data_IF_950202367452
#
_entry.id   IF_950202367452
#
_cell.length_a   1.000
_cell.length_b   1.000
_cell.length_c   1.000
_cell.angle_alpha   90.00
_cell.angle_beta   90.00
_cell.angle_gamma   90.00
#
_symmetry.space_group_name_H-M   'P 1'
#
loop_
_entity.id
_entity.type
_entity.pdbx_description
1 polymer ?
#
# COMPACT_ATOMS: atom_id res chain seq x y z
N UNK A 1 18.58 8.02 -7.43
CA UNK A 1 19.30 7.45 -6.38
C UNK A 1 18.28 6.92 -5.26
N UNK A 2 17.64 5.73 -5.71
CA UNK A 2 16.73 4.68 -4.87
C UNK A 2 16.75 3.26 -5.35
N UNK A 3 18.19 2.40 -5.51
CA UNK A 3 18.53 1.71 -6.01
C UNK A 3 19.05 0.18 -4.84
N UNK A 4 18.83 0.78 -3.70
CA UNK A 4 19.73 0.56 -2.13
C UNK A 4 18.89 0.45 -0.75
N UNK A 5 17.71 0.53 -0.69
CA UNK A 5 17.04 -0.14 0.14
C UNK A 5 16.90 -1.78 -0.14
N UNK A 6 17.82 -2.52 0.72
CA UNK A 6 18.01 -3.93 1.01
C UNK A 6 16.57 -4.74 0.78
N UNK A 7 16.42 -5.56 0.25
CA UNK A 7 15.86 -6.89 0.13
C UNK A 7 15.05 -6.89 1.74
N UNK A 8 16.29 -7.17 2.42
CA UNK A 8 15.86 -7.27 3.64
C UNK A 8 15.00 -6.15 4.38
N UNK A 9 15.23 -4.70 3.94
CA UNK A 9 14.77 -3.54 4.72
C UNK A 9 13.19 -4.02 3.92
N UNK A 10 12.68 -3.66 2.74
CA UNK A 10 11.65 -4.06 2.24
C UNK A 10 11.02 -4.89 3.16
N UNK A 11 11.35 -6.46 3.23
CA UNK A 11 10.53 -7.40 4.05
C UNK A 11 10.58 -7.12 5.47
N UNK A 12 11.39 -6.17 6.10
CA UNK A 12 10.71 -5.81 7.39
C UNK A 12 10.11 -4.65 7.25
N UNK A 13 10.00 -3.53 6.84
CA UNK A 13 8.93 -2.55 6.22
C UNK A 13 7.36 -3.50 6.06
N UNK A 14 7.19 -4.26 5.00
CA UNK A 14 5.97 -4.97 5.08
C UNK A 14 5.39 -5.68 6.40
N UNK A 15 6.81 -6.28 7.04
CA UNK A 15 6.27 -6.53 8.61
C UNK A 15 5.70 -5.91 9.95
N UNK A 16 6.21 -4.49 9.45
CA UNK A 16 6.10 -3.59 10.50
C UNK A 16 4.61 -2.75 10.39
N UNK A 17 4.04 -2.59 9.16
CA UNK A 17 2.98 -2.19 8.61
C UNK A 17 2.52 -3.66 9.17
N UNK A 18 2.24 -4.51 8.51
CA UNK A 18 1.35 -6.19 9.17
C UNK A 18 1.14 -5.93 10.43
N UNK A 19 2.37 -6.01 11.57
CA UNK A 19 2.23 -5.31 13.14
C UNK A 19 1.87 -4.66 13.36
N UNK A 20 1.90 -3.65 12.70
CA UNK A 20 0.92 -2.25 13.17
C UNK A 20 -0.62 -2.40 13.54
N UNK A 21 -1.14 -3.10 12.23
CA UNK A 21 -1.96 -3.82 12.12
C UNK A 21 -3.07 -4.33 13.43
N UNK A 22 -2.02 -5.91 13.23
CA UNK A 22 -2.25 -6.14 14.15
C UNK A 22 -2.31 -5.67 15.75
N UNK A 23 -1.30 -4.70 16.33
CA UNK A 23 -1.14 -4.22 17.61
C UNK A 23 -2.24 -3.05 17.45
N UNK A 24 -2.29 -2.48 16.66
CA UNK A 24 -3.36 -1.44 17.03
C UNK A 24 -4.79 -1.91 17.47
N UNK A 25 -5.41 -3.15 16.52
CA UNK A 25 -6.53 -3.56 16.89
C UNK A 25 -6.40 -4.46 17.45
N UNK A 26 -4.91 -5.20 18.32
CA UNK A 26 -5.68 -5.66 19.87
C UNK A 26 -5.57 -5.06 20.51
N UNK A 27 -5.16 -3.61 20.72
CA UNK A 27 -4.74 -2.94 21.59
C UNK A 27 -6.21 -2.29 21.96
N UNK A 28 -7.37 -2.12 20.87
CA UNK A 28 -8.60 -1.52 20.86
C UNK A 28 -9.35 -2.71 21.45
N UNK A 29 -9.50 -3.72 20.89
CA UNK A 29 -10.15 -4.88 20.83
C UNK A 29 -9.96 -5.14 22.59
N UNK A 30 -9.37 -5.46 22.97
CA UNK A 30 -8.77 -6.13 24.20
C UNK A 30 -8.59 -5.13 25.51
N UNK A 31 -8.01 -3.95 25.04
CA UNK A 31 -7.67 -2.85 26.05
C UNK A 31 -8.62 -1.79 26.76
N UNK A 32 -8.87 -1.28 25.28
CA UNK A 32 -9.83 0.18 25.30
C UNK A 32 -11.63 -0.40 24.84
N UNK A 33 -11.86 -1.35 24.64
CA UNK A 33 -13.15 -1.36 24.24
C UNK A 33 -13.72 -2.72 24.86
N UNK A 34 -12.81 -3.32 25.66
CA UNK A 34 -13.45 -4.98 26.01
C UNK A 34 -14.69 -4.46 27.47
N UNK A 35 -14.95 -3.29 27.85
CA UNK A 35 -15.38 -3.08 28.63
C UNK A 35 -17.37 -3.02 28.15
N UNK A 36 -17.96 -4.07 28.60
CA UNK A 36 -19.39 -4.47 28.10
C UNK A 36 -20.15 -3.19 27.72
N UNK A 37 -19.85 -2.05 29.06
CA UNK A 37 -21.01 -0.65 28.79
C UNK A 37 -19.95 -0.14 27.71
N UNK A 38 -18.90 -0.18 27.19
CA UNK A 38 -18.41 0.81 26.63
C UNK A 38 -19.58 1.40 25.34
N UNK A 39 -20.20 0.21 24.60
CA UNK A 39 -21.35 0.39 23.50
C UNK A 39 -22.36 1.00 23.75
N UNK A 40 -22.71 1.01 25.16
CA UNK A 40 -24.50 1.37 25.43
C UNK A 40 -24.68 2.84 25.39
N UNK A 41 -23.98 3.86 25.04
CA UNK A 41 -23.94 5.21 24.49
C UNK A 41 -24.40 5.09 23.19
N UNK A 42 -24.13 3.93 22.43
CA UNK A 42 -24.21 4.06 20.90
C UNK A 42 -25.26 2.93 19.82
N UNK A 43 -26.08 2.42 21.16
CA UNK A 43 -27.34 1.69 20.75
C UNK A 43 -28.53 2.37 20.79
N UNK A 44 -29.04 2.48 19.46
CA UNK A 44 -30.09 3.56 19.32
C UNK A 44 -31.28 2.48 19.78
N UNK A 45 -32.67 3.14 20.15
CA UNK A 45 -33.58 2.45 20.80
C UNK A 45 -33.33 0.59 21.27
N UNK A 46 -34.47 -0.43 20.57
CA UNK A 46 -34.29 -1.84 20.23
C UNK A 46 -33.13 -2.28 19.49
N UNK A 47 -32.79 -1.60 18.71
CA UNK A 47 -32.58 -1.82 17.34
C UNK A 47 -30.40 -2.77 17.25
N UNK A 48 -30.32 -3.39 16.27
CA UNK A 48 -29.18 -3.81 16.50
C UNK A 48 -27.85 -2.65 16.50
N UNK A 49 -27.09 -2.56 17.53
CA UNK A 49 -25.87 -1.73 18.00
C UNK A 49 -24.98 -1.81 16.47
N UNK A 50 -25.35 -1.03 15.44
CA UNK A 50 -24.79 -1.35 14.06
C UNK A 50 -22.91 -0.87 14.09
N UNK A 51 -22.76 0.03 15.16
CA UNK A 51 -21.80 0.91 15.41
C UNK A 51 -20.40 -0.38 16.35
N UNK A 52 -21.05 -0.63 17.28
CA UNK A 52 -20.20 -2.22 17.97
C UNK A 52 -20.40 -2.99 17.28
N UNK A 53 -21.13 -3.39 16.11
CA UNK A 53 -20.39 -4.62 15.22
C UNK A 53 -19.65 -4.10 14.44
N UNK A 54 -20.01 -2.82 13.61
CA UNK A 54 -19.43 -2.60 12.58
C UNK A 54 -17.46 -2.49 13.12
N UNK A 55 -17.29 -2.00 14.49
CA UNK A 55 -16.25 -2.05 15.25
C UNK A 55 -15.30 -3.21 15.80
N UNK A 56 -16.07 -4.71 16.36
CA UNK A 56 -15.95 -5.56 16.42
C UNK A 56 -15.28 -6.77 15.45
N UNK A 57 -16.10 -6.22 14.12
CA UNK A 57 -15.60 -7.01 12.90
C UNK A 57 -14.47 -6.10 12.33
N UNK A 58 -14.58 -4.75 12.37
CA UNK A 58 -12.80 -4.00 12.26
C UNK A 58 -11.76 -3.99 12.83
N UNK A 59 -11.79 -4.70 13.98
CA UNK A 59 -11.04 -4.77 15.55
C UNK A 59 -10.15 -6.35 15.22
N UNK A 60 -11.23 -7.47 14.96
CA UNK A 60 -11.16 -8.78 15.06
C UNK A 60 -10.56 -8.99 13.86
N UNK A 61 -11.16 -8.53 12.80
CA UNK A 61 -10.93 -8.55 11.16
C UNK A 61 -9.16 -8.15 11.13
N UNK A 62 -9.20 -6.71 11.36
CA UNK A 62 -7.60 -6.08 11.18
C UNK A 62 -6.71 -6.92 12.25
N UNK A 63 -7.09 -7.40 13.36
CA UNK A 63 -6.01 -8.39 13.99
C UNK A 63 -5.90 -9.73 13.42
N UNK A 64 -7.16 -10.32 12.85
CA UNK A 64 -6.85 -11.45 11.77
C UNK A 64 -5.76 -11.52 11.08
N UNK A 65 -6.04 -10.14 10.15
CA UNK A 65 -5.17 -9.66 8.62
C UNK A 65 -3.57 -9.42 9.36
N UNK A 66 -3.86 -8.46 10.36
CA UNK A 66 -2.28 -8.21 10.23
C UNK A 66 -1.41 -9.25 11.17
N UNK A 67 -2.04 -9.63 12.05
CA UNK A 67 -1.65 -11.28 12.71
C UNK A 67 -0.98 -12.23 11.47
N UNK A 68 -1.86 -12.73 10.24
CA UNK A 68 -1.63 -13.29 9.40
C UNK A 68 -0.14 -12.90 8.62
N UNK A 69 -0.64 -11.99 8.08
CA UNK A 69 0.73 -11.30 7.14
C UNK A 69 1.77 -11.27 8.16
N UNK A 70 1.34 -10.70 9.26
CA UNK A 70 2.97 -10.05 9.89
C UNK A 70 3.54 -12.00 10.14
N UNK A 71 2.89 -12.55 9.80
CA UNK A 71 3.21 -13.86 10.63
C UNK A 71 4.24 -14.84 9.42
N UNK A 72 3.28 -14.72 8.01
CA UNK A 72 3.82 -15.03 6.64
C UNK A 72 4.97 -13.78 6.18
N UNK A 73 5.02 -12.62 6.25
CA UNK A 73 6.01 -11.78 6.93
C UNK A 73 7.32 -12.15 7.49
N UNK A 74 6.71 -12.66 8.32
CA UNK A 74 8.36 -13.27 9.30
C UNK A 74 8.69 -14.32 8.75
N UNK A 75 7.88 -15.09 8.04
CA UNK A 75 8.38 -16.56 8.20
C UNK A 75 9.46 -16.01 6.46
N UNK A 76 8.78 -15.30 5.85
CA UNK A 76 9.74 -15.28 4.75
C UNK A 76 10.84 -14.30 5.00
N UNK A 77 10.80 -13.55 5.55
CA UNK A 77 12.01 -12.88 6.16
C UNK A 77 13.35 -13.99 6.70
N UNK A 78 12.94 -14.97 7.35
CA UNK A 78 13.54 -16.06 8.20
C UNK A 78 14.06 -17.43 6.55
N UNK A 79 13.49 -17.04 5.12
CA UNK A 79 13.34 -18.01 4.53
C UNK A 79 12.65 -19.76 4.58
N UNK A 80 11.53 -19.23 5.75
CA UNK A 80 10.88 -20.68 5.72
C UNK A 80 9.76 -20.63 4.89
N UNK A 81 9.24 -19.51 4.66
CA UNK A 81 8.04 -19.52 3.30
C UNK A 81 8.70 -18.59 2.36
N UNK A 82 8.86 -19.64 1.04
CA UNK A 82 8.92 -18.43 -0.42
C UNK A 82 8.53 -17.32 -0.51
N UNK A 83 9.30 -16.56 -0.96
CA UNK A 83 8.80 -14.89 -1.23
C UNK A 83 7.17 -14.62 -2.30
N UNK A 84 7.29 -16.09 -2.92
CA UNK A 84 6.23 -16.22 -3.84
C UNK A 84 4.66 -16.13 -3.14
N UNK A 85 4.70 -17.53 -2.29
CA UNK A 85 3.71 -17.76 -1.01
C UNK A 85 3.26 -16.36 -0.70
N UNK A 86 4.78 -15.85 0.02
CA UNK A 86 3.80 -14.95 1.26
C UNK A 86 3.57 -13.74 0.07
N UNK A 87 3.81 -13.29 -1.15
CA UNK A 87 3.67 -12.55 -1.99
C UNK A 87 2.34 -12.92 -2.61
N UNK A 88 1.52 -13.66 -2.46
CA UNK A 88 0.13 -14.18 -2.98
C UNK A 88 -0.42 -14.14 -1.94
N UNK A 89 -0.15 -14.69 -0.51
CA UNK A 89 -0.84 -14.02 0.96
C UNK A 89 -1.16 -12.60 1.11
N UNK A 90 0.08 -12.04 0.39
CA UNK A 90 -0.23 -10.44 0.48
C UNK A 90 -0.93 -9.66 -0.37
N UNK A 91 -1.14 -10.12 -1.39
CA UNK A 91 -2.25 -9.52 -2.90
C UNK A 91 -3.60 -10.31 -2.19
N UNK A 92 -3.85 -11.60 -1.59
CA UNK A 92 -5.12 -11.61 -1.15
C UNK A 92 -5.91 -11.75 -0.09
N UNK A 93 -5.07 -11.32 1.10
CA UNK A 93 -5.49 -11.49 2.57
C UNK A 93 -5.38 -10.24 2.37
N UNK A 94 -3.92 -9.33 1.82
CA UNK A 94 -3.65 -7.61 2.55
C UNK A 94 -4.82 -6.97 1.57
N UNK A 95 -4.61 -7.44 0.24
CA UNK A 95 -5.52 -6.88 -0.71
C UNK A 95 -7.20 -6.97 -0.42
N UNK A 96 -7.30 -8.33 -1.15
CA UNK A 96 -8.56 -8.52 -1.66
C UNK A 96 -9.19 -8.65 -0.44
N UNK A 97 -8.89 -9.09 0.76
CA UNK A 97 -9.18 -9.58 2.08
C UNK A 97 -9.62 -8.68 3.08
N UNK A 98 -8.64 -7.35 2.88
CA UNK A 98 -8.70 -5.87 3.18
C UNK A 98 -9.54 -5.07 3.07
N UNK A 99 -9.74 -4.84 1.50
CA UNK A 99 -10.40 -4.19 0.86
C UNK A 99 -12.07 -4.96 1.18
N UNK A 100 -12.51 -6.16 0.86
CA UNK A 100 -13.88 -6.72 2.05
C UNK A 100 -13.86 -6.61 3.11
N UNK A 101 -12.81 -6.54 4.00
CA UNK A 101 -13.46 -5.88 5.57
C UNK A 101 -13.20 -4.15 5.74
N UNK A 102 -13.24 -3.47 4.70
CA UNK A 102 -13.01 -1.95 5.03
C UNK A 102 -14.82 -2.04 4.40
N UNK A 103 -14.56 -2.34 3.26
CA UNK A 103 -16.41 -2.73 2.30
C UNK A 103 -17.45 -2.44 3.36
N UNK A 104 -17.05 -3.78 4.39
CA UNK A 104 -18.11 -4.41 5.34
C UNK A 104 -18.27 -3.61 6.71
N UNK A 105 -17.34 -3.05 6.79
CA UNK A 105 -17.14 -1.84 8.12
C UNK A 105 -17.72 -0.55 7.65
N UNK A 106 -17.06 -0.62 6.65
CA UNK A 106 -18.29 1.18 5.54
C UNK A 106 -19.44 0.97 6.20
N UNK A 107 -20.46 -0.31 5.37
CA UNK A 107 -21.75 -0.08 5.48
C UNK A 107 -22.19 -0.50 6.64
N UNK A 108 -21.50 -0.89 7.20
CA UNK A 108 -22.11 -1.22 8.67
C UNK A 108 -21.83 0.32 10.06
N UNK A 109 -21.04 1.05 9.23
CA UNK A 109 -21.12 2.30 9.96
C UNK A 109 -22.09 3.33 9.01
N UNK A 110 -21.84 3.14 7.84
CA UNK A 110 -23.38 4.22 7.16
C UNK A 110 -24.77 3.25 7.83
N UNK A 111 -24.96 2.41 8.23
CA UNK A 111 -26.03 1.85 8.96
C UNK A 111 -26.25 2.22 10.24
N UNK A 112 -25.23 2.49 11.01
CA UNK A 112 -24.95 3.04 12.35
C UNK A 112 -25.42 4.50 12.47
N UNK A 113 -24.73 5.49 11.14
CA UNK A 113 -25.24 6.64 11.35
C UNK A 113 -26.68 6.90 10.83
N UNK A 114 -26.68 6.03 9.96
CA UNK A 114 -28.31 6.36 9.39
C UNK A 114 -29.48 5.87 10.87
N UNK A 115 -28.88 4.66 11.20
CA UNK A 115 -29.88 4.67 12.44
C UNK A 115 -30.04 5.60 13.83
N UNK A 116 -28.83 6.39 13.57
CA UNK A 116 -28.35 7.57 14.59
C UNK A 116 -29.11 8.95 14.21
N UNK A 117 -29.58 9.28 12.99
CA UNK A 117 -30.08 10.23 12.24
C UNK A 117 -31.45 9.87 12.56
N UNK A 118 -32.00 8.64 12.02
CA UNK A 118 -33.49 8.30 12.21
C UNK A 118 -33.95 8.71 13.82
N UNK A 119 -32.89 8.33 14.80
CA UNK A 119 -33.15 8.28 16.26
C UNK A 119 -33.79 9.63 16.40
N UNK A 120 -32.77 10.48 16.00
CA UNK A 120 -32.47 12.04 16.30
C UNK A 120 -34.19 13.11 15.91
N UNK A 121 -34.35 12.41 14.84
CA UNK A 121 -35.37 12.97 13.78
C UNK A 121 -37.00 12.83 14.63
N UNK A 122 -37.69 11.73 14.88
CA UNK A 122 -38.44 11.46 15.58
C UNK A 122 -38.97 12.13 16.96
N UNK A 123 -38.75 13.37 16.81
CA UNK A 123 -38.68 13.98 18.42
C UNK A 123 -39.96 14.95 18.74
N UNK A 124 -41.05 14.58 19.69
CA UNK A 124 -41.85 16.17 20.02
C UNK A 124 -41.54 16.23 20.82
N UNK A 125 -40.93 16.28 21.81
CA UNK A 125 -40.35 17.16 23.28
C UNK A 125 -39.25 17.29 23.27
N UNK A 126 -38.79 18.37 23.60
CA UNK A 126 -37.50 19.18 24.61
C UNK A 126 -36.38 18.10 25.11
N UNK A 127 -36.79 17.43 26.01
CA UNK A 127 -36.56 16.69 26.99
C UNK A 127 -36.25 15.33 26.51
N UNK A 128 -36.88 14.80 24.86
CA UNK A 128 -36.37 13.62 24.02
C UNK A 128 -35.28 14.30 23.21
N UNK A 129 -35.58 15.65 22.94
CA UNK A 129 -34.59 15.66 21.84
C UNK A 129 -33.16 16.32 22.08
N UNK A 130 -33.19 16.58 23.86
CA UNK A 130 -31.79 16.63 24.43
C UNK A 130 -31.47 15.41 24.48
N UNK A 131 -32.03 14.30 25.11
CA UNK A 131 -31.17 12.62 24.99
C UNK A 131 -31.34 12.26 24.11
N UNK A 132 -31.99 12.04 23.26
CA UNK A 132 -31.50 11.10 21.64
C UNK A 132 -30.80 12.09 20.82
N UNK A 133 -30.98 13.12 20.44
CA UNK A 133 -29.84 14.49 19.82
C UNK A 133 -28.58 13.73 20.55
N UNK A 134 -28.68 14.20 21.57
CA UNK A 134 -26.96 14.14 22.23
C UNK A 134 -26.84 12.61 21.98
N UNK A 135 -27.38 11.69 22.08
CA UNK A 135 -26.37 10.17 21.48
C UNK A 135 -26.58 9.95 20.62
N UNK A 136 -27.43 10.48 19.69
CA UNK A 136 -27.28 10.43 18.12
C UNK A 136 -25.96 11.38 17.56
N UNK A 137 -25.31 12.43 18.18
CA UNK A 137 -24.57 13.23 18.05
C UNK A 137 -23.13 12.15 18.27
N UNK A 138 -23.18 11.55 19.77
CA UNK A 138 -21.86 10.75 20.09
C UNK A 138 -21.67 9.81 19.40
N UNK A 139 -22.77 8.97 19.10
CA UNK A 139 -22.54 7.85 18.10
C UNK A 139 -21.77 8.18 16.58
N UNK A 140 -22.58 9.59 16.03
CA UNK A 140 -21.75 9.72 14.59
C UNK A 140 -20.55 10.52 15.14
N UNK A 141 -20.16 11.25 16.03
CA UNK A 141 -18.78 11.69 16.26
C UNK A 141 -17.73 10.25 16.50
N UNK A 142 -18.17 9.14 17.26
CA UNK A 142 -17.64 8.02 17.53
C UNK A 142 -17.34 7.19 16.25
N UNK A 143 -18.03 7.28 15.37
CA UNK A 143 -18.21 7.15 13.80
C UNK A 143 -17.08 7.39 13.15
N UNK A 144 -17.05 8.49 12.81
CA UNK A 144 -16.27 9.63 12.36
C UNK A 144 -14.89 9.58 12.76
N UNK A 145 -14.58 9.48 14.01
CA UNK A 145 -13.73 9.48 14.68
C UNK A 145 -12.67 8.30 14.44
N UNK A 146 -13.47 7.24 14.81
CA UNK A 146 -12.70 5.99 13.96
C UNK A 146 -12.45 5.95 12.73
N UNK A 147 -13.24 6.74 11.68
CA UNK A 147 -13.11 6.30 10.27
C UNK A 147 -11.94 7.32 9.47
N UNK A 148 -11.99 8.64 10.42
CA UNK A 148 -10.81 9.18 10.13
C UNK A 148 -9.34 8.18 10.82
N UNK A 149 -9.67 7.70 11.94
CA UNK A 149 -8.20 6.88 12.53
C UNK A 149 -7.89 5.71 11.51
N UNK A 150 -8.63 5.07 10.76
CA UNK A 150 -8.81 3.83 9.90
C UNK A 150 -8.08 4.68 8.46
N UNK A 151 -8.41 5.85 8.34
CA UNK A 151 -8.48 6.81 6.89
C UNK A 151 -6.69 6.80 7.03
N UNK A 152 -6.45 7.55 8.21
CA UNK A 152 -5.01 7.76 8.34
C UNK A 152 -3.67 6.29 8.14
N UNK A 153 -4.41 5.55 9.59
CA UNK A 153 -3.56 4.48 9.42
C UNK A 153 -3.31 3.29 7.55
N UNK A 154 -4.74 3.44 6.88
CA UNK A 154 -4.16 3.27 5.91
C UNK A 154 -3.30 4.01 4.94
N UNK A 155 -3.01 5.29 4.94
CA UNK A 155 -2.76 6.01 3.97
C UNK A 155 -1.24 6.03 4.41
N UNK A 156 -1.32 5.86 5.89
CA UNK A 156 0.47 5.93 6.27
C UNK A 156 0.96 4.35 5.65
N UNK A 157 0.07 3.38 5.91
CA UNK A 157 0.62 1.77 5.60
C UNK A 157 0.31 1.83 4.07
N UNK A 158 -0.13 2.64 3.10
CA UNK A 158 0.05 2.41 1.66
C UNK A 158 1.26 3.37 1.26
N UNK A 159 1.77 4.46 2.30
CA UNK A 159 2.66 4.77 1.73
C UNK A 159 4.36 3.88 2.51
N UNK A 160 4.12 3.84 3.49
CA UNK A 160 5.35 2.52 3.74
C UNK A 160 5.01 1.62 2.70
N UNK A 161 4.10 0.80 2.61
CA UNK A 161 4.30 -0.18 1.35
C UNK A 161 4.75 -0.04 0.15
N UNK A 162 4.64 1.49 -0.40
CA UNK A 162 4.63 2.12 -1.92
C UNK A 162 5.80 1.98 -2.02
N UNK A 163 6.57 2.56 -0.46
CA UNK A 163 7.78 2.74 -0.37
C UNK A 163 8.82 1.36 -0.26
N UNK A 164 8.45 0.24 0.10
CA UNK A 164 9.25 -1.00 0.03
C UNK A 164 8.84 -1.85 -1.52
N UNK A 165 7.70 -1.44 -1.88
CA UNK A 165 7.43 -2.47 -2.70
C UNK A 165 8.44 -2.96 -4.00
N UNK A 166 9.68 -1.97 -4.00
CA UNK A 166 10.10 -2.37 -5.36
C UNK A 166 11.31 -3.43 -4.69
N UNK A 167 12.05 -2.73 -3.72
CA UNK A 167 13.00 -3.94 -2.91
C UNK A 167 12.06 -5.30 -2.44
N UNK A 168 10.46 -5.58 -2.28
CA UNK A 168 9.92 -6.93 -2.11
C UNK A 168 9.52 -7.31 -2.88
N UNK A 169 9.44 -7.18 -4.23
CA UNK A 169 8.82 -7.67 -5.56
C UNK A 169 10.49 -8.04 -6.22
N UNK A 170 11.69 -6.79 -5.83
CA UNK A 170 12.93 -7.46 -6.19
C UNK A 170 13.01 -9.02 -5.63
N UNK A 171 12.41 -8.82 -4.43
CA UNK A 171 13.10 -10.17 -3.83
C UNK A 171 12.03 -11.26 -4.48
N UNK A 172 10.93 -10.50 -4.47
CA UNK A 172 10.36 -12.12 -5.22
C UNK A 172 10.86 -12.93 -6.79
N UNK A 173 11.51 -11.61 -7.33
CA UNK A 173 12.33 -12.14 -8.74
C UNK A 173 13.77 -12.96 -8.13
N UNK A 174 14.06 -12.30 -6.73
CA UNK A 174 15.54 -13.27 -6.82
C UNK A 174 15.25 -14.89 -6.44
N UNK A 175 13.66 -14.71 -6.15
CA UNK A 175 13.57 -15.82 -5.17
C UNK A 175 13.15 -16.80 -6.29
N UNK A 176 12.78 -16.58 -7.62
CA UNK A 176 11.81 -17.31 -8.94
C UNK A 176 13.03 -18.29 -9.15
N UNK A 177 12.61 -19.20 -10.13
CA UNK A 177 13.36 -20.17 -10.93
C UNK A 177 13.61 -19.03 -12.19
N UNK A 178 14.75 -19.44 -12.74
CA UNK A 178 14.66 -19.01 -14.40
C UNK A 178 13.61 -19.50 -15.49
N UNK A 179 12.88 -20.32 -15.48
CA UNK A 179 11.66 -20.64 -15.97
C UNK A 179 10.46 -19.54 -15.55
N UNK A 180 10.76 -19.43 -14.46
CA UNK A 180 9.55 -18.15 -13.93
C UNK A 180 9.79 -16.95 -13.90
N UNK A 181 11.29 -16.33 -13.92
CA UNK A 181 11.62 -15.24 -14.53
C UNK A 181 11.52 -15.04 -16.02
N UNK A 182 11.50 -15.93 -16.57
CA UNK A 182 11.36 -15.51 -18.18
C UNK A 182 10.37 -15.68 -18.64
N UNK A 183 8.91 -16.37 -17.99
CA UNK A 183 7.23 -16.44 -17.82
C UNK A 183 6.78 -15.02 -17.47
N UNK A 184 7.63 -14.21 -16.54
CA UNK A 184 7.71 -13.13 -15.88
C UNK A 184 7.98 -11.85 -17.20
N UNK A 185 9.28 -11.95 -17.73
CA UNK A 185 9.79 -11.09 -18.57
C UNK A 185 8.84 -11.00 -19.81
N UNK A 186 8.11 -12.67 -20.30
CA UNK A 186 7.34 -12.56 -21.67
C UNK A 186 6.39 -11.60 -21.06
N UNK A 187 5.19 -12.29 -19.89
CA UNK A 187 4.21 -11.37 -19.43
C UNK A 187 4.34 -9.54 -19.92
N UNK A 188 5.71 -9.46 -18.83
CA UNK A 188 5.76 -7.85 -18.80
C UNK A 188 6.59 -7.39 -20.87
N UNK A 189 6.64 -7.79 -21.25
CA UNK A 189 7.09 -7.90 -22.67
C UNK A 189 5.36 -7.40 -23.35
N UNK A 190 4.81 -8.29 -23.53
CA UNK A 190 3.52 -8.11 -23.86
C UNK A 190 2.48 -7.01 -22.83
N UNK A 191 2.60 -6.55 -22.45
CA UNK A 191 1.99 -5.64 -21.11
C UNK A 191 2.59 -4.03 -21.71
N UNK A 192 3.85 -4.36 -21.77
CA UNK A 192 4.79 -2.61 -22.25
C UNK A 192 3.85 -2.97 -23.76
N UNK A 193 4.07 -4.02 -25.09
CA UNK A 193 3.32 -3.34 -25.89
C UNK A 193 2.35 -3.19 -25.77
N UNK A 194 1.46 -4.09 -25.01
CA UNK A 194 -0.26 -3.31 -25.28
C UNK A 194 -0.96 -1.61 -24.97
N UNK A 195 0.46 -1.32 -24.16
CA UNK A 195 0.49 -0.27 -23.14
C UNK A 195 0.95 0.79 -24.55
N UNK A 196 1.38 0.38 -25.06
CA UNK A 196 2.41 1.26 -26.43
C UNK A 196 1.08 1.75 -26.93
N UNK A 197 0.84 0.23 -27.79
CA UNK A 197 -0.08 0.25 -28.48
C UNK A 197 -1.27 1.34 -28.24
N UNK A 198 -2.04 0.98 -26.96
CA UNK A 198 -2.71 1.79 -25.94
C UNK A 198 -2.66 3.49 -26.20
N UNK A 199 -0.92 3.87 -25.50
CA UNK A 199 -0.69 5.36 -26.17
C UNK A 199 -0.51 6.16 -27.26
N UNK A 200 -0.06 5.06 -28.45
CA UNK A 200 -0.72 5.62 -29.76
C UNK A 200 -1.40 5.98 -30.25
N UNK A 201 -2.78 4.63 -30.12
CA UNK A 201 -3.96 5.47 -30.08
C UNK A 201 -4.81 6.50 -29.67
N UNK A 202 -4.12 6.77 -28.24
CA UNK A 202 -4.53 7.96 -27.73
C UNK A 202 -4.10 8.91 -28.28
N UNK A 203 -3.04 9.22 -28.46
CA UNK A 203 -1.86 9.67 -29.42
C UNK A 203 -2.95 9.97 -30.95
N UNK A 204 -3.72 10.83 -30.60
CA UNK A 204 -4.67 11.22 -32.23
C UNK A 204 -3.81 11.72 -33.15
N UNK A 205 -4.11 11.88 -34.11
CA UNK A 205 -3.24 12.34 -35.88
C UNK A 205 -2.79 13.59 -35.33
N UNK A 206 -2.89 14.42 -34.38
CA UNK A 206 -2.43 16.05 -33.80
C UNK A 206 -0.57 15.85 -33.24
N UNK A 207 -0.12 14.68 -32.58
CA UNK A 207 0.83 14.49 -32.14
C UNK A 207 1.73 14.15 -33.09
N UNK A 208 1.01 12.91 -33.99
CA UNK A 208 1.92 12.47 -35.15
C UNK A 208 2.47 13.83 -35.96
N UNK A 209 2.15 14.89 -35.79
CA UNK A 209 2.11 16.08 -36.62
C UNK A 209 3.31 16.70 -36.42
N UNK A 210 3.48 17.25 -34.72
CA UNK A 210 4.46 17.60 -34.11
C UNK A 210 6.26 16.59 -33.95
N UNK A 211 6.26 15.78 -34.31
CA UNK A 211 7.25 14.82 -34.15
C UNK A 211 7.41 14.65 -35.75
N UNK A 212 6.97 14.79 -36.34
CA UNK A 212 7.27 14.83 -37.75
C UNK A 212 8.07 15.93 -38.59
N UNK A 213 7.59 17.04 -37.99
CA UNK A 213 8.36 18.46 -38.15
C UNK A 213 9.45 18.68 -37.36
N UNK A 214 10.23 17.96 -36.80
CA UNK A 214 11.55 17.66 -36.29
C UNK A 214 12.35 17.19 -36.77
N UNK A 215 11.83 15.83 -37.75
CA UNK A 215 12.60 14.91 -37.40
C UNK A 215 12.88 15.06 -39.39
N UNK A 216 12.88 15.60 -40.06
CA UNK A 216 13.25 15.78 -41.50
C UNK A 216 14.30 17.30 -41.83
N UNK A 217 14.60 17.61 -40.88
CA UNK A 217 15.88 18.62 -41.39
C UNK A 217 17.15 18.62 -40.64
N UNK A 218 17.35 17.03 -40.35
CA UNK A 218 18.91 16.34 -39.64
C UNK A 218 19.48 15.33 -40.50
N UNK A 219 18.80 15.98 -42.10
CA UNK A 219 19.74 14.86 -42.77
C UNK A 219 19.99 15.88 -44.22
N UNK A 220 20.73 16.28 -43.83
CA UNK A 220 21.94 16.83 -44.93
C UNK A 220 22.75 17.86 -45.35
N UNK A 221 24.20 16.79 -45.37
CA UNK A 221 25.28 17.30 -45.01
C UNK A 221 26.06 16.56 -43.65
N UNK A 222 27.23 15.89 -43.54
CA UNK A 222 28.22 15.75 -44.56
C UNK A 222 28.72 14.29 -44.41
N UNK A 223 29.50 13.78 -45.94
CA UNK A 223 30.56 13.26 -45.88
C UNK A 223 31.82 13.30 -45.70
N UNK A 224 33.02 12.69 -44.99
CA UNK A 224 34.10 12.84 -45.02
C UNK A 224 34.78 12.69 -43.66
N UNK A 225 35.76 12.04 -43.43
CA UNK A 225 36.52 11.42 -43.66
C UNK A 225 37.18 10.31 -43.18
N UNK A 226 37.87 9.39 -43.70
CA UNK A 226 38.50 8.64 -43.22
C UNK A 226 40.15 9.02 -42.79
N UNK A 227 40.46 8.57 -41.77
CA UNK A 227 41.93 9.11 -41.21
C UNK A 227 42.96 7.67 -40.49
N UNK A 228 43.38 6.80 -40.69
CA UNK A 228 44.23 5.91 -40.20
C UNK A 228 45.12 6.68 -39.11
N UNK A 229 45.67 5.78 -38.31
CA UNK A 229 47.35 5.79 -37.61
C UNK A 229 47.27 6.60 -36.49
N UNK A 230 47.92 6.30 -35.38
CA UNK A 230 48.66 4.94 -34.85
C UNK A 230 49.65 5.30 -33.90
N UNK A 231 50.19 4.16 -33.42
CA UNK A 231 51.41 4.57 -32.24
C UNK A 231 51.16 5.11 -30.83
N UNK A 232 51.19 4.08 -29.62
CA UNK A 232 52.32 3.61 -28.78
C UNK A 232 53.06 5.05 -27.69
N UNK A 233 53.32 4.46 -26.68
CA UNK A 233 54.09 4.94 -26.24
C UNK A 233 53.70 4.83 -24.14
N UNK A 234 53.96 4.09 -23.82
CA UNK A 234 55.34 3.74 -22.92
C UNK A 234 55.90 4.42 -21.81
N UNK A 235 55.87 3.88 -20.67
CA UNK A 235 56.77 4.06 -19.50
C UNK A 235 57.18 5.67 -18.73
N UNK A 236 56.41 5.35 -17.29
CA UNK A 236 57.36 5.28 -16.01
C UNK A 236 56.89 6.66 -15.51
N UNK A 237 57.42 6.81 -14.29
CA UNK A 237 57.69 5.96 -13.10
C UNK A 237 57.80 6.42 -11.24
N UNK A 238 58.15 5.60 -10.57
CA UNK A 238 58.47 6.20 -9.09
C UNK A 238 57.34 6.84 -8.25
N UNK A 239 56.63 6.22 -6.90
CA UNK A 239 57.26 6.18 -5.65
C UNK A 239 57.87 7.40 -4.99
N UNK A 240 56.88 7.39 -3.66
CA UNK A 240 57.18 7.26 -2.87
C UNK A 240 56.56 7.58 -1.72
N UNK A 241 57.59 6.58 -0.11
CA UNK A 241 57.30 6.34 0.99
C UNK A 241 57.01 7.68 2.07
N UNK A 242 56.72 7.64 3.49
CA UNK A 242 57.13 7.80 4.34
C UNK A 242 55.67 8.47 4.44
N UNK A 243 54.96 8.79 6.08
CA UNK A 243 55.59 8.35 6.66
C UNK A 243 54.59 8.12 8.13
N UNK A 244 55.29 7.30 9.44
CA UNK A 244 54.26 7.04 10.55
C UNK A 244 54.48 8.73 10.99
N UNK A 245 53.72 8.52 11.87
CA UNK A 245 53.75 9.63 13.40
C UNK A 245 52.10 9.30 14.28
N UNK A 246 51.97 8.49 15.20
CA UNK A 246 51.11 8.26 16.57
C UNK A 246 49.78 8.28 16.78
#
# INVERSE_FOLDING_TARGET
MFADLSVTMSQVEFFGVALSWAISSGIYAFRYRSKSAYYTATKMGTESNWYETSDKIRLYGGLALGCLLATTQLLAIFGIVTSQLNGLIWMLVGGLGGMILHLAVGVMRFLGMEAAVKNSQGTVTLTDFTAKGVQAGATIVAIKGDTMEDAVMDAASMIALAGAAEGWYFGMWNDATDEEQQEWIEEWEETVATRAEEIAADKGPAAKAEEGEQGEEAKEGEEGEEGEDAEEGEEGEEAEEGDEDK
#
